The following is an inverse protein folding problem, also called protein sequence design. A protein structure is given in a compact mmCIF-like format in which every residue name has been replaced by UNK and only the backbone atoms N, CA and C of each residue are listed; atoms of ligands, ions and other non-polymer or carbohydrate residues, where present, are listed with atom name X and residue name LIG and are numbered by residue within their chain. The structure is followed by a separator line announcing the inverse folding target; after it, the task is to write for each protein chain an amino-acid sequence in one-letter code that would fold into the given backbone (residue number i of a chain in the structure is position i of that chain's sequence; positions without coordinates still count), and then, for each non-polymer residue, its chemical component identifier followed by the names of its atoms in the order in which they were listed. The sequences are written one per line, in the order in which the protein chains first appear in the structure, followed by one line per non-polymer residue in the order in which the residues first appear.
data_IF_158044246734
#
_entry.id   IF_158044246734
#
_cell.length_a   1.000
_cell.length_b   1.000
_cell.length_c   1.000
_cell.angle_alpha   90.00
_cell.angle_beta   90.00
_cell.angle_gamma   90.00
#
_symmetry.space_group_name_H-M   'P 1'
#
loop_
_entity.id
_entity.type
_entity.pdbx_description
1 polymer ?
#
# COMPACT_ATOMS: atom_id res chain seq x y z
N UNK A 1 -7.60 -1.45 34.00
CA UNK A 1 -6.73 -1.27 32.51
C UNK A 1 -7.67 -1.62 31.63
N UNK A 2 -7.50 -0.09 30.67
CA UNK A 2 -8.14 -0.11 29.58
C UNK A 2 -6.83 -0.63 28.54
N UNK A 3 -7.63 -0.80 27.23
CA UNK A 3 -6.99 -2.11 26.25
C UNK A 3 -7.24 -0.86 24.94
N UNK A 4 -6.22 -0.64 23.85
CA UNK A 4 -6.03 -0.06 22.93
C UNK A 4 -5.89 -1.11 21.74
N UNK A 5 -6.61 -1.16 20.61
CA UNK A 5 -6.10 -2.07 19.26
C UNK A 5 -5.98 -1.26 18.49
N UNK A 6 -4.49 -1.73 17.76
CA UNK A 6 -4.35 -1.11 16.66
C UNK A 6 -3.55 -1.83 15.84
N UNK A 7 -3.53 -1.09 14.97
CA UNK A 7 -3.42 -1.94 13.24
C UNK A 7 -2.39 -2.02 12.63
N UNK A 8 -1.73 -2.50 11.92
CA UNK A 8 -0.51 -3.10 11.70
C UNK A 8 -0.49 -1.98 10.34
N UNK A 9 -1.19 -2.38 9.15
CA UNK A 9 -0.86 -2.32 7.76
C UNK A 9 -1.60 -0.74 7.82
N UNK A 10 -0.88 0.32 7.49
CA UNK A 10 -1.00 1.78 7.44
C UNK A 10 -1.01 2.75 8.67
N UNK A 11 -0.82 1.95 9.55
CA UNK A 11 -0.30 2.24 11.03
C UNK A 11 1.07 2.35 11.88
N UNK A 12 1.00 1.02 12.05
CA UNK A 12 2.65 0.88 12.24
C UNK A 12 3.45 0.47 11.05
N UNK A 13 3.45 -0.47 9.73
CA UNK A 13 3.77 -0.74 9.13
C UNK A 13 3.07 0.22 7.73
N UNK A 14 4.18 1.20 6.87
CA UNK A 14 4.51 1.63 5.76
C UNK A 14 3.98 0.84 4.60
N UNK A 15 3.05 0.19 4.64
CA UNK A 15 2.98 -1.39 3.41
C UNK A 15 2.68 -0.36 1.97
N UNK A 16 2.27 1.00 2.18
CA UNK A 16 1.58 1.61 0.94
C UNK A 16 2.84 2.52 0.17
N UNK A 17 4.04 2.94 1.02
CA UNK A 17 5.03 3.14 0.16
C UNK A 17 6.31 2.27 -0.60
N UNK A 18 5.88 0.99 0.44
CA UNK A 18 6.81 -0.42 -0.32
C UNK A 18 5.55 -0.77 -1.54
N UNK A 19 4.36 -0.80 -1.76
CA UNK A 19 3.94 -0.80 -2.83
C UNK A 19 4.00 -0.02 -3.70
N UNK A 20 4.21 1.30 -3.98
CA UNK A 20 4.62 2.09 -4.92
C UNK A 20 5.69 2.02 -5.46
N UNK A 21 6.79 1.66 -4.20
CA UNK A 21 8.27 1.30 -5.30
C UNK A 21 7.94 0.13 -5.81
N UNK A 22 7.57 -0.88 -5.64
CA UNK A 22 7.59 -2.11 -6.08
C UNK A 22 6.83 -2.23 -7.66
N UNK A 23 5.78 -1.67 -7.31
CA UNK A 23 4.88 -1.24 -9.05
C UNK A 23 5.70 -0.08 -9.26
N UNK A 24 6.60 0.86 -9.06
CA UNK A 24 7.46 1.65 -9.87
C UNK A 24 8.61 1.21 -10.48
N UNK A 25 9.29 0.64 -9.41
CA UNK A 25 10.08 -0.99 -9.57
C UNK A 25 9.96 -1.41 -11.44
N UNK A 26 8.62 -1.95 -11.30
CA UNK A 26 8.35 -2.74 -12.03
C UNK A 26 7.67 -2.41 -13.88
N UNK A 27 7.10 -0.95 -13.55
CA UNK A 27 6.55 -0.34 -14.26
C UNK A 27 7.22 0.83 -14.77
N UNK A 28 8.30 1.56 -14.22
CA UNK A 28 8.88 2.34 -14.59
C UNK A 28 8.40 3.57 -14.31
N UNK A 29 6.92 4.02 -13.78
CA UNK A 29 6.50 4.74 -13.65
C UNK A 29 5.83 4.83 -12.00
N UNK A 30 5.53 5.72 -11.29
CA UNK A 30 4.74 6.02 -9.96
C UNK A 30 3.27 6.37 -9.79
N UNK A 31 2.18 5.81 -9.56
CA UNK A 31 0.98 6.28 -9.46
C UNK A 31 0.76 7.53 -8.98
N UNK A 32 0.09 8.43 -9.56
CA UNK A 32 -0.51 9.28 -8.52
C UNK A 32 -1.07 8.73 -7.68
N UNK A 33 -0.99 9.95 -6.21
CA UNK A 33 -1.78 9.79 -5.06
C UNK A 33 -3.11 9.32 -5.19
N UNK A 34 -3.86 10.76 -5.88
CA UNK A 34 -4.79 10.96 -6.35
C UNK A 34 -5.90 9.55 -6.82
N UNK A 35 -5.12 8.80 -7.63
CA UNK A 35 -5.79 7.20 -7.89
C UNK A 35 -5.56 6.37 -7.21
N UNK A 36 -4.97 6.37 -6.42
CA UNK A 36 -4.82 4.82 -4.92
C UNK A 36 -5.85 5.04 -3.88
N UNK A 37 -5.72 6.35 -3.23
CA UNK A 37 -6.71 6.80 -2.35
C UNK A 37 -8.26 6.94 -2.75
N UNK A 38 -8.69 6.05 -1.28
CA UNK A 38 -10.18 5.25 -1.22
C UNK A 38 -10.23 4.49 -2.48
N UNK A 39 -9.40 3.59 -2.91
CA UNK A 39 -8.94 2.57 -3.85
C UNK A 39 -9.13 1.16 -3.16
N UNK A 40 -9.44 0.08 -3.37
CA UNK A 40 -8.74 -1.00 -2.59
C UNK A 40 -7.33 -1.38 -3.39
N UNK A 41 -6.85 -2.30 -2.34
CA UNK A 41 -5.37 -2.07 -2.64
C UNK A 41 -4.70 -2.78 -3.83
N UNK A 42 -5.97 -3.47 -3.93
CA UNK A 42 -5.21 -4.81 -5.06
C UNK A 42 -5.83 -4.49 -6.22
N UNK A 43 -6.72 -2.96 -6.65
CA UNK A 43 -7.55 -2.61 -7.46
C UNK A 43 -6.00 -1.46 -7.86
N UNK A 44 -5.34 -1.23 -6.70
CA UNK A 44 -4.39 0.51 -7.33
C UNK A 44 -2.97 -0.61 -7.84
N UNK A 45 -3.32 -1.61 -6.78
CA UNK A 45 -1.53 -2.16 -7.47
C UNK A 45 -2.06 -3.67 -7.35
N UNK A 46 -2.44 -4.32 -8.56
CA UNK A 46 -2.85 -5.75 -9.30
C UNK A 46 -1.89 -6.45 -8.97
N UNK A 47 -0.72 -5.94 -8.48
CA UNK A 47 0.94 -7.23 -8.30
C UNK A 47 1.20 -7.30 -6.76
N UNK A 48 0.02 -6.71 -6.04
CA UNK A 48 0.32 -6.19 -5.20
C UNK A 48 0.63 -7.75 -3.89
N UNK A 49 0.48 -9.02 -4.80
CA UNK A 49 0.79 -9.90 -4.05
C UNK A 49 2.13 -10.90 -4.36
N UNK A 50 2.55 -10.31 -5.54
CA UNK A 50 3.78 -11.00 -5.51
C UNK A 50 5.34 -10.56 -4.64
N UNK A 51 4.51 -9.16 -4.12
CA UNK A 51 5.47 -8.66 -3.47
C UNK A 51 5.48 -8.74 -2.00
N UNK A 52 4.68 -9.67 -1.25
CA UNK A 52 4.15 -10.11 -0.34
C UNK A 52 4.76 -11.85 0.08
#
# INVERSE_FOLDING_TARGET
MERLAVDMDGVLADVYEQFFRYDEKDFGKRKPLEDVVGVEERKAFPHINEYV
#
